data_IF_165862460882
#
_entry.id   IF_165862460882
#
_cell.length_a   1.000
_cell.length_b   1.000
_cell.length_c   1.000
_cell.angle_alpha   90.00
_cell.angle_beta   90.00
_cell.angle_gamma   90.00
#
_symmetry.space_group_name_H-M   'P 1'
#
loop_
_entity.id
_entity.type
_entity.pdbx_description
1 polymer ?
#
# COMPACT_ATOMS: atom_id res chain seq x y z
N UNK A 1 10.92 -13.52 -18.20
CA UNK A 1 10.88 -12.50 -17.12
C UNK A 1 10.25 -13.03 -15.83
N UNK A 2 11.05 -12.53 -14.98
CA UNK A 2 9.78 -13.05 -13.54
C UNK A 2 9.21 -11.20 -13.16
N UNK A 3 8.22 -11.21 -12.75
CA UNK A 3 7.29 -9.65 -12.38
C UNK A 3 7.70 -9.41 -10.74
N UNK A 4 7.26 -8.19 -11.11
CA UNK A 4 7.58 -7.65 -9.34
C UNK A 4 6.67 -7.42 -9.15
N UNK A 5 5.62 -8.32 -7.78
CA UNK A 5 4.50 -7.73 -7.46
C UNK A 5 4.72 -6.70 -6.42
N UNK A 6 3.95 -5.49 -6.65
CA UNK A 6 3.56 -4.92 -5.13
C UNK A 6 2.51 -4.78 -4.77
N UNK A 7 1.80 -4.34 -3.60
CA UNK A 7 0.61 -4.99 -2.68
C UNK A 7 0.32 -4.19 -1.51
N UNK A 8 -0.49 -2.71 -1.99
CA UNK A 8 -0.36 -1.72 -0.91
C UNK A 8 -1.16 -2.53 0.77
N UNK A 9 -2.03 -3.02 0.40
CA UNK A 9 -2.56 -3.58 1.76
C UNK A 9 -2.93 -5.03 1.23
N UNK A 10 -2.93 -5.98 2.61
CA UNK A 10 -3.67 -7.49 1.98
C UNK A 10 -5.14 -7.48 1.33
N UNK A 11 -5.99 -6.70 1.59
CA UNK A 11 -7.40 -6.58 0.97
C UNK A 11 -7.50 -5.87 -0.83
N UNK A 12 -6.34 -5.39 -1.30
CA UNK A 12 -6.67 -4.87 -1.96
C UNK A 12 -5.83 -5.81 -3.29
N UNK A 13 -6.09 -5.48 -4.41
CA UNK A 13 -5.99 -6.55 -5.62
C UNK A 13 -4.09 -6.23 -5.78
N UNK A 14 -3.04 -6.75 -6.12
CA UNK A 14 -1.75 -6.83 -6.54
C UNK A 14 -1.85 -6.08 -7.98
N UNK A 15 -0.30 -5.21 -7.77
CA UNK A 15 -0.57 -5.40 -8.91
C UNK A 15 1.18 -5.75 -9.52
N UNK A 16 1.42 -5.25 -10.81
CA UNK A 16 2.31 -6.19 -11.77
C UNK A 16 3.74 -5.51 -12.33
N UNK A 17 4.91 -5.77 -11.93
CA UNK A 17 6.02 -4.90 -12.82
C UNK A 17 6.83 -5.57 -13.45
N UNK A 18 6.96 -5.12 -14.81
CA UNK A 18 8.36 -5.97 -15.64
C UNK A 18 9.11 -5.89 -14.54
N UNK A 19 9.86 -6.96 -14.19
CA UNK A 19 11.23 -7.38 -13.65
C UNK A 19 12.28 -6.48 -14.85
N UNK A 20 12.12 -6.06 -15.69
CA UNK A 20 13.51 -5.39 -16.66
C UNK A 20 12.92 -4.42 -16.70
N UNK A 21 12.40 -3.94 -17.45
CA UNK A 21 12.28 -2.42 -17.62
C UNK A 21 11.22 -1.25 -16.83
N UNK A 22 10.63 -2.08 -15.40
CA UNK A 22 10.08 -1.31 -14.64
C UNK A 22 8.44 -0.85 -14.93
N UNK A 23 7.97 -0.96 -16.17
CA UNK A 23 6.48 -1.12 -16.83
C UNK A 23 5.53 -1.53 -15.85
N UNK A 24 4.86 -1.20 -15.63
CA UNK A 24 3.16 -1.25 -15.33
C UNK A 24 2.59 -2.71 -15.84
N UNK A 25 2.36 -3.92 -15.51
CA UNK A 25 1.69 -4.58 -16.56
C UNK A 25 0.08 -5.29 -15.89
N UNK A 26 -0.41 -5.51 -16.97
CA UNK A 26 -1.54 -6.91 -16.75
C UNK A 26 -2.17 -6.94 -15.49
N UNK A 27 -2.96 -7.63 -14.64
CA UNK A 27 -3.24 -8.86 -13.99
C UNK A 27 -3.27 -10.28 -14.87
N UNK A 28 -1.98 -11.12 -14.23
CA UNK A 28 -2.50 -12.74 -15.17
C UNK A 28 -4.00 -13.12 -15.54
N UNK A 29 -4.71 -12.48 -15.04
CA UNK A 29 -6.25 -13.34 -14.49
C UNK A 29 -7.16 -11.79 -15.56
N UNK A 30 -6.50 -11.10 -16.74
CA UNK A 30 -6.93 -9.78 -17.35
C UNK A 30 -7.66 -8.93 -16.29
N UNK A 31 -8.29 -8.26 -16.78
CA UNK A 31 -9.42 -7.05 -16.19
C UNK A 31 -10.69 -8.20 -16.08
N UNK A 32 -10.89 -7.79 -14.20
CA UNK A 32 -12.31 -8.56 -13.97
C UNK A 32 -13.30 -8.46 -14.89
N UNK A 33 -13.85 -7.78 -15.66
CA UNK A 33 -14.74 -7.81 -16.78
C UNK A 33 -14.79 -8.62 -17.93
N UNK A 34 -13.69 -9.35 -18.23
CA UNK A 34 -13.53 -10.11 -18.97
C UNK A 34 -13.90 -11.65 -18.48
N UNK A 35 -14.81 -12.17 -19.35
CA UNK A 35 -15.47 -14.16 -18.73
C UNK A 35 -14.35 -14.71 -19.47
N UNK A 36 -13.58 -14.28 -20.04
CA UNK A 36 -12.23 -15.22 -20.48
C UNK A 36 -10.80 -14.75 -20.93
N UNK A 37 -10.37 -14.36 -19.74
CA UNK A 37 -9.04 -13.27 -19.77
C UNK A 37 -8.18 -14.33 -19.97
N UNK A 38 -7.22 -13.99 -21.20
CA UNK A 38 -6.27 -14.27 -21.77
C UNK A 38 -5.07 -13.76 -21.08
N UNK A 39 -4.07 -14.56 -20.50
CA UNK A 39 -3.22 -13.75 -19.27
C UNK A 39 -2.10 -13.12 -20.66
N UNK A 40 -1.64 -12.00 -20.49
CA UNK A 40 -0.85 -11.12 -21.08
C UNK A 40 0.54 -11.39 -20.96
N UNK A 41 0.78 -12.31 -22.16
CA UNK A 41 2.23 -12.88 -22.03
C UNK A 41 3.45 -12.09 -22.17
N UNK A 42 3.53 -11.30 -22.52
CA UNK A 42 4.69 -10.26 -22.94
C UNK A 42 4.65 -9.17 -23.01
N UNK A 43 5.71 -7.77 -22.36
CA UNK A 43 6.50 -6.69 -21.86
C UNK A 43 5.63 -6.36 -22.97
N UNK A 44 4.46 -5.03 -23.07
CA UNK A 44 4.18 -4.01 -24.02
C UNK A 44 5.44 -2.99 -24.18
N UNK A 45 6.64 -3.05 -23.37
CA UNK A 45 7.21 -2.37 -23.61
C UNK A 45 8.75 -2.67 -24.01
N UNK A 46 9.21 -3.75 -23.09
CA UNK A 46 10.28 -4.15 -23.74
C UNK A 46 10.31 -5.91 -24.68
N UNK A 47 9.05 -5.99 -24.79
CA UNK A 47 8.79 -7.31 -25.64
C UNK A 47 9.08 -8.90 -24.72
N UNK A 48 9.82 -8.56 -23.98
CA UNK A 48 10.22 -10.05 -22.79
C UNK A 48 9.06 -11.09 -22.15
N UNK A 49 8.85 -12.40 -22.62
CA UNK A 49 7.79 -13.15 -22.27
C UNK A 49 7.73 -12.50 -20.86
N UNK A 50 6.45 -12.61 -19.81
CA UNK A 50 6.13 -12.56 -18.81
C UNK A 50 6.12 -13.99 -17.84
N UNK A 51 6.50 -14.06 -16.95
CA UNK A 51 5.97 -15.28 -16.30
C UNK A 51 5.47 -15.60 -15.04
N UNK A 52 4.53 -14.87 -14.99
CA UNK A 52 3.56 -14.91 -13.77
C UNK A 52 3.74 -15.74 -12.92
N UNK A 53 3.84 -17.25 -13.17
CA UNK A 53 3.91 -18.69 -12.50
C UNK A 53 4.43 -18.77 -11.42
N UNK A 54 5.69 -18.27 -11.82
CA UNK A 54 7.00 -17.79 -11.00
C UNK A 54 7.01 -16.70 -9.97
N UNK A 55 6.54 -16.08 -10.14
CA UNK A 55 6.88 -13.98 -9.52
C UNK A 55 6.23 -15.09 -8.04
N UNK A 56 6.90 -14.94 -6.77
CA UNK A 56 6.39 -14.67 -5.64
C UNK A 56 5.40 -13.77 -5.06
N UNK A 57 4.11 -14.13 -4.20
CA UNK A 57 3.56 -13.17 -4.20
C UNK A 57 3.69 -12.43 -3.06
N UNK A 58 2.89 -11.35 -2.59
CA UNK A 58 3.00 -10.33 -1.65
C UNK A 58 2.78 -11.14 -0.20
N UNK A 59 3.61 -11.56 0.70
CA UNK A 59 3.44 -12.01 2.22
C UNK A 59 3.47 -10.95 3.31
N UNK A 60 1.88 -11.43 3.71
CA UNK A 60 1.33 -10.53 4.63
C UNK A 60 1.56 -10.92 5.90
N UNK A 61 1.96 -10.28 7.27
CA UNK A 61 2.30 -10.80 8.62
C UNK A 61 1.40 -9.88 9.11
N UNK A 62 0.75 -10.67 10.26
CA UNK A 62 0.01 -9.99 11.55
C UNK A 62 0.91 -8.25 11.62
N UNK A 63 0.82 -7.29 12.25
CA UNK A 63 1.43 -6.13 12.48
C UNK A 63 0.30 -5.18 13.36
N UNK A 64 0.77 -4.56 14.30
CA UNK A 64 0.04 -3.78 15.51
C UNK A 64 1.03 -2.27 14.92
N UNK A 65 0.62 -1.45 15.39
CA UNK A 65 0.83 0.07 15.25
C UNK A 65 2.22 0.24 16.13
N UNK A 66 3.64 0.38 15.61
CA UNK A 66 4.55 0.57 16.84
C UNK A 66 4.52 1.42 18.19
N UNK A 67 3.47 2.37 18.01
CA UNK A 67 3.66 3.56 19.12
C UNK A 67 2.15 3.01 19.83
N UNK A 68 1.38 3.00 19.14
CA UNK A 68 0.09 2.67 20.39
C UNK A 68 -0.60 1.00 20.32
N UNK A 69 0.05 0.55 20.14
CA UNK A 69 -0.35 -1.46 19.58
C UNK A 69 -1.41 -1.64 18.74
N UNK A 70 -1.98 -0.36 18.43
CA UNK A 70 -3.20 -0.82 17.97
C UNK A 70 -3.09 -1.72 16.40
N UNK A 71 -4.04 -2.93 16.45
CA UNK A 71 -4.09 -3.85 15.58
C UNK A 71 -3.90 -2.72 13.35
N UNK A 72 -3.49 -3.12 12.89
CA UNK A 72 -2.58 -2.55 11.70
C UNK A 72 -3.21 -3.90 10.67
N UNK A 73 -2.70 -5.07 10.65
CA UNK A 73 -3.09 -6.28 9.44
C UNK A 73 -3.30 -7.83 10.94
N UNK A 74 -4.14 -7.98 10.26
CA UNK A 74 -4.77 -9.48 10.85
C UNK A 74 -4.83 -10.24 9.84
N UNK A 75 -4.99 -11.79 10.35
CA UNK A 75 -5.48 -12.84 10.06
C UNK A 75 -7.07 -12.42 9.42
N UNK A 76 -7.44 -13.10 8.48
CA UNK A 76 -8.96 -13.08 8.61
C UNK A 76 -9.47 -14.21 9.37
N UNK A 77 -10.77 -14.09 9.36
CA UNK A 77 -11.54 -15.45 10.66
C UNK A 77 -11.67 -16.17 9.16
N UNK A 78 -11.07 -17.47 9.56
CA UNK A 78 -10.97 -18.62 8.43
C UNK A 78 -12.18 -18.86 8.34
N UNK A 79 -13.68 -18.76 7.98
CA UNK A 79 -14.80 -18.92 7.40
C UNK A 79 -14.66 -18.12 6.52
N UNK A 80 -13.79 -16.65 6.67
CA UNK A 80 -13.82 -16.02 5.31
C UNK A 80 -12.95 -16.42 4.34
N UNK A 81 -13.44 -16.69 2.80
CA UNK A 81 -12.49 -16.39 1.26
C UNK A 81 -11.47 -15.43 1.47
N UNK A 82 -10.50 -16.26 0.54
CA UNK A 82 -9.26 -15.10 0.63
C UNK A 82 -10.02 -13.43 0.43
N UNK A 83 -9.17 -12.87 1.25
CA UNK A 83 -7.82 -12.73 2.01
C UNK A 83 -7.61 -13.16 3.37
N UNK A 84 -6.18 -13.90 3.14
CA UNK A 84 -6.03 -14.87 4.58
C UNK A 84 -5.22 -13.72 5.05
N UNK A 85 -5.35 -12.16 5.18
CA UNK A 85 -4.78 -11.24 5.74
C UNK A 85 -6.11 -9.76 5.70
N UNK A 86 -5.95 -8.90 6.20
CA UNK A 86 -7.09 -7.99 6.27
C UNK A 86 -6.45 -6.55 7.21
N UNK A 87 -6.11 -5.69 6.26
CA UNK A 87 -5.79 -4.46 6.73
C UNK A 87 -7.07 -3.83 7.17
N UNK A 88 -6.79 -2.91 8.55
CA UNK A 88 -7.23 -2.09 9.40
C UNK A 88 -7.79 -0.72 8.53
N UNK A 89 -8.98 0.08 8.34
CA UNK A 89 -8.81 1.26 8.05
C UNK A 89 -7.91 2.50 8.26
N UNK A 90 -7.13 2.00 9.50
CA UNK A 90 -6.02 3.22 10.26
C UNK A 90 -4.62 2.53 9.34
N UNK A 91 -4.58 1.79 8.60
CA UNK A 91 -3.37 1.07 8.01
C UNK A 91 -2.71 2.15 7.09
N UNK A 92 -1.89 2.31 6.66
CA UNK A 92 -1.23 3.06 5.89
C UNK A 92 -0.35 3.41 5.17
N UNK A 93 0.09 1.76 5.09
CA UNK A 93 1.28 1.40 4.56
C UNK A 93 2.30 1.37 5.03
N UNK A 94 2.56 1.95 6.33
CA UNK A 94 3.76 1.95 7.47
C UNK A 94 3.53 1.38 8.56
N UNK A 95 4.68 0.85 9.76
CA UNK A 95 4.12 1.00 10.81
C UNK A 95 3.72 1.41 11.91
N UNK A 96 3.12 2.43 11.43
CA UNK A 96 2.39 3.49 12.44
C UNK A 96 0.77 3.56 12.01
N UNK A 97 0.01 3.84 12.74
CA UNK A 97 -1.33 3.90 12.42
C UNK A 97 -2.00 5.85 11.76
N UNK A 98 -2.93 5.45 11.23
CA UNK A 98 -3.21 6.78 10.54
C UNK A 98 -2.64 7.93 11.52
N UNK A 99 -3.45 7.93 13.15
CA UNK A 99 -3.45 8.69 13.98
C UNK A 99 -2.25 9.14 14.50
N UNK A 100 -1.23 7.95 14.59
CA UNK A 100 0.23 7.84 15.27
C UNK A 100 0.93 8.86 13.92
N UNK A 101 0.82 7.97 12.45
CA UNK A 101 1.27 8.92 11.60
C UNK A 101 1.10 10.58 11.77
N UNK A 102 -0.28 10.84 11.52
CA UNK A 102 -1.12 12.02 11.63
C UNK A 102 0.12 13.64 12.70
N UNK A 103 0.03 13.06 14.04
CA UNK A 103 1.23 13.15 14.99
C UNK A 103 2.32 13.40 14.59
N UNK A 104 2.59 12.37 14.20
CA UNK A 104 4.54 12.46 13.22
C UNK A 104 4.33 13.65 12.53
N UNK A 105 4.01 13.70 11.20
CA UNK A 105 4.14 14.57 10.65
C UNK A 105 3.75 15.76 10.82
N UNK A 106 2.91 16.29 12.03
CA UNK A 106 2.79 17.74 12.39
C UNK A 106 3.95 18.03 12.74
N UNK A 107 4.48 16.78 13.34
CA UNK A 107 5.34 17.47 14.28
C UNK A 107 7.11 17.49 13.89
N UNK A 108 7.30 16.64 12.62
CA UNK A 108 8.79 16.52 11.73
C UNK A 108 8.93 17.19 10.77
N UNK A 109 9.99 17.85 10.71
CA UNK A 109 10.56 18.17 9.59
C UNK A 109 10.80 17.30 8.34
N UNK A 110 10.05 17.68 7.16
CA UNK A 110 10.02 17.07 6.28
C UNK A 110 11.22 16.68 5.70
N UNK A 111 11.92 17.67 5.51
CA UNK A 111 13.52 17.35 4.46
C UNK A 111 14.41 16.39 5.87
N UNK A 112 13.76 16.17 7.36
CA UNK A 112 14.92 15.20 7.88
C UNK A 112 14.06 14.18 8.37
N UNK A 113 12.66 13.47 7.70
CA UNK A 113 12.03 12.56 7.65
C UNK A 113 12.23 11.21 6.92
N UNK A 114 12.67 10.18 7.84
CA UNK A 114 13.37 8.89 7.20
C UNK A 114 11.63 8.31 6.52
N UNK A 115 10.62 8.32 7.20
CA UNK A 115 9.15 7.81 6.68
C UNK A 115 8.93 7.75 5.51
N UNK A 116 8.72 9.28 5.30
CA UNK A 116 8.01 9.74 3.99
C UNK A 116 9.07 10.56 3.12
N UNK A 117 10.19 10.22 2.81
CA UNK A 117 11.61 10.93 2.02
C UNK A 117 10.68 12.06 1.06
N UNK A 118 10.96 13.33 1.30
CA UNK A 118 10.65 14.92 0.59
C UNK A 118 11.50 14.56 -1.06
N UNK A 119 10.98 15.28 -2.06
CA UNK A 119 9.18 15.78 -1.96
C UNK A 119 8.40 15.18 -2.01
N UNK A 120 8.70 13.46 -2.67
CA UNK A 120 7.80 12.37 -3.34
C UNK A 120 7.00 11.82 -2.09
N UNK A 121 6.90 12.54 -0.73
CA UNK A 121 6.30 11.61 0.47
C UNK A 121 5.17 11.27 0.01
N UNK A 122 4.35 10.08 0.52
CA UNK A 122 3.12 9.70 0.18
C UNK A 122 2.49 10.08 1.30
N UNK A 123 2.21 10.62 2.26
CA UNK A 123 2.31 11.18 3.65
C UNK A 123 1.54 12.65 3.63
N UNK A 124 1.73 13.66 2.84
CA UNK A 124 2.20 14.83 2.37
C UNK A 124 0.09 15.13 2.61
N UNK A 125 -0.31 14.43 2.28
CA UNK A 125 -2.11 14.80 2.52
C UNK A 125 -2.60 14.47 3.98
N UNK A 126 -1.37 13.70 4.50
CA UNK A 126 -1.91 13.27 6.35
C UNK A 126 -1.31 14.31 6.84
N UNK A 127 -0.13 14.77 6.91
CA UNK A 127 0.39 16.14 7.03
C UNK A 127 -0.57 17.49 6.85
N UNK A 128 -0.81 17.65 6.09
CA UNK A 128 -2.36 18.59 5.67
C UNK A 128 -3.20 18.67 6.59
N UNK A 129 -3.98 17.65 6.51
CA UNK A 129 -5.16 17.23 7.57
C UNK A 129 -5.05 17.52 8.68
N UNK A 130 -3.69 17.07 9.34
CA UNK A 130 -3.49 16.91 10.70
C UNK A 130 -3.47 18.87 11.09
N UNK A 131 -2.41 19.52 10.18
CA UNK A 131 -2.29 21.16 10.16
C UNK A 131 -3.61 21.58 10.29
N UNK A 132 -4.46 21.63 9.45
CA UNK A 132 -6.00 21.84 9.50
C UNK A 132 -6.42 21.98 10.47
N UNK A 133 -6.65 20.45 11.40
CA UNK A 133 -7.16 20.22 12.74
C UNK A 133 -6.85 21.08 13.72
N UNK A 134 -5.48 21.17 13.80
CA UNK A 134 -4.43 21.72 14.80
C UNK A 134 -4.76 23.03 14.36
N UNK A 135 -5.07 23.94 13.37
CA UNK A 135 -5.65 25.47 13.30
C UNK A 135 -7.20 25.77 13.93
N UNK A 136 -7.98 24.33 13.42
CA UNK A 136 -9.36 24.69 13.86
C UNK A 136 -9.32 24.43 15.41
N UNK A 137 -8.58 23.61 15.38
CA UNK A 137 -8.72 23.50 17.67
C UNK A 137 -8.26 24.90 18.17
N UNK A 138 -7.27 25.43 17.57
CA UNK A 138 -7.05 26.87 18.10
C UNK A 138 -7.96 28.12 18.09
N UNK A 139 -8.52 28.40 16.77
CA UNK A 139 -9.61 29.07 16.46
C UNK A 139 -11.30 28.30 17.33
N UNK A 140 -11.35 27.45 18.11
CA UNK A 140 -12.57 27.05 18.76
C UNK A 140 -12.11 27.42 20.31
N UNK A 141 -10.98 27.48 20.53
CA UNK A 141 -10.46 27.64 21.98
C UNK A 141 -10.07 29.29 22.43
N UNK A 142 -11.01 30.05 21.58
CA UNK A 142 -10.94 31.73 21.72
C UNK A 142 -12.10 32.32 22.29
#
# INVERSE_FOLDING_TARGET
MIPKITQERPNVAPKYWCGTCGHALPPPNGPETCPNPVPWKFCSICGEPIEYDKAEPVRWVEQNCERCGRPLIRKSPADMAPPDFIASPDYVGTSLCRNCMEEHCVQTNCLQCEIGHWPNCPYTYIKRLGLEKHADGAANNE
#
